data_IF_359753912902
#
_entry.id   IF_359753912902
#
_cell.length_a   1.000
_cell.length_b   1.000
_cell.length_c   1.000
_cell.angle_alpha   90.00
_cell.angle_beta   90.00
_cell.angle_gamma   90.00
#
_symmetry.space_group_name_H-M   'P 1'
#
loop_
_entity.id
_entity.type
_entity.pdbx_description
1 polymer ?
#
# COMPACT_ATOMS: atom_id res chain seq x y z
N UNK A 1 -23.32 -8.92 17.01
CA UNK A 1 -22.95 -9.80 15.96
C UNK A 1 -22.32 -10.60 16.83
N UNK A 2 -21.47 -10.41 17.44
CA UNK A 2 -20.69 -11.27 18.59
C UNK A 2 -21.40 -12.26 19.31
N UNK A 3 -22.24 -11.84 19.94
CA UNK A 3 -23.41 -12.54 21.15
C UNK A 3 -24.53 -13.05 20.31
N UNK A 4 -24.31 -13.24 18.86
CA UNK A 4 -25.55 -14.16 17.76
C UNK A 4 -25.10 -15.45 17.92
N UNK A 5 -25.51 -16.15 18.67
CA UNK A 5 -25.87 -17.69 18.32
C UNK A 5 -25.78 -18.55 17.46
N UNK A 6 -26.27 -17.58 16.18
CA UNK A 6 -26.38 -18.22 15.06
C UNK A 6 -25.48 -17.85 14.43
N UNK A 7 -24.36 -17.68 14.45
CA UNK A 7 -23.00 -16.72 13.62
C UNK A 7 -22.54 -18.12 12.71
N UNK A 8 -23.04 -18.29 11.48
CA UNK A 8 -22.81 -19.62 11.23
C UNK A 8 -21.36 -19.46 10.76
N UNK A 9 -20.87 -18.46 10.14
CA UNK A 9 -19.19 -18.49 9.29
C UNK A 9 -18.69 -17.36 10.07
N UNK A 10 -17.41 -16.94 10.11
CA UNK A 10 -16.46 -15.74 10.05
C UNK A 10 -15.54 -16.31 9.10
N UNK A 11 -15.48 -15.52 7.79
CA UNK A 11 -14.05 -15.05 7.26
C UNK A 11 -13.45 -13.67 7.58
N UNK A 12 -12.08 -14.23 7.92
CA UNK A 12 -11.21 -13.48 8.64
C UNK A 12 -9.93 -13.05 7.85
N UNK A 13 -9.13 -11.72 7.83
CA UNK A 13 -8.25 -11.74 7.67
C UNK A 13 -6.98 -12.20 8.36
N UNK A 14 -5.75 -12.78 7.91
CA UNK A 14 -4.52 -13.83 8.43
C UNK A 14 -3.71 -13.20 8.42
N UNK A 15 -3.04 -12.23 7.27
CA UNK A 15 -1.85 -11.86 6.86
C UNK A 15 -1.12 -11.57 8.23
N UNK A 16 -1.67 -10.93 9.48
CA UNK A 16 -0.54 -11.03 10.64
C UNK A 16 -0.76 -12.14 11.87
N UNK A 17 -1.42 -13.16 11.30
CA UNK A 17 -1.86 -13.95 12.52
C UNK A 17 -0.49 -14.96 13.14
N UNK A 18 0.67 -14.68 13.27
CA UNK A 18 1.84 -14.96 13.41
C UNK A 18 2.30 -14.15 14.09
N UNK A 19 2.22 -12.91 13.81
CA UNK A 19 2.66 -11.42 14.73
C UNK A 19 2.67 -11.35 16.53
N UNK A 20 3.03 -11.66 16.91
CA UNK A 20 2.46 -11.67 18.64
C UNK A 20 2.93 -10.05 19.05
N UNK A 21 3.12 -9.43 18.57
CA UNK A 21 3.31 -7.75 18.99
C UNK A 21 1.62 -6.65 19.07
N UNK A 22 1.36 -6.09 19.98
CA UNK A 22 0.37 -5.35 19.46
C UNK A 22 0.39 -4.61 18.20
N UNK A 23 -0.82 -4.09 17.75
CA UNK A 23 -0.21 -2.91 16.53
C UNK A 23 -0.11 -2.00 17.17
N UNK A 24 0.53 -1.21 15.97
CA UNK A 24 0.60 0.20 16.55
C UNK A 24 -0.65 1.13 16.19
N UNK A 25 -1.10 1.61 17.05
CA UNK A 25 -2.36 2.93 16.56
C UNK A 25 -2.14 4.10 15.72
N UNK A 26 -3.13 4.59 15.28
CA UNK A 26 -3.40 5.91 14.22
C UNK A 26 -2.88 6.74 15.35
N UNK A 27 -3.14 6.92 16.73
CA UNK A 27 -3.04 8.04 17.85
C UNK A 27 -1.55 7.82 17.57
N UNK A 28 -0.87 6.61 18.03
CA UNK A 28 0.76 6.64 17.89
C UNK A 28 1.60 7.17 17.26
N UNK A 29 0.99 6.95 15.91
CA UNK A 29 1.83 7.47 14.83
C UNK A 29 1.21 8.69 14.60
N UNK A 30 0.42 9.40 15.24
CA UNK A 30 0.80 10.96 15.16
C UNK A 30 0.85 11.42 16.23
N UNK A 31 1.06 11.09 17.13
CA UNK A 31 1.93 11.38 18.16
C UNK A 31 3.53 11.59 17.86
N UNK A 32 3.86 10.39 17.08
CA UNK A 32 5.37 10.47 17.18
C UNK A 32 5.27 11.63 15.77
N UNK A 33 4.54 11.68 14.64
CA UNK A 33 4.73 12.47 13.55
C UNK A 33 4.58 13.89 14.21
N UNK A 34 3.89 14.63 15.22
CA UNK A 34 3.75 15.43 15.92
C UNK A 34 5.08 15.95 16.74
N UNK A 35 5.72 15.08 17.00
CA UNK A 35 6.99 15.10 17.88
C UNK A 35 8.28 15.57 16.57
N UNK A 36 8.40 14.62 15.83
CA UNK A 36 9.08 14.78 14.41
C UNK A 36 8.73 16.80 13.82
N UNK A 37 7.50 16.79 14.22
CA UNK A 37 7.34 17.95 12.98
C UNK A 37 7.60 19.56 13.68
N UNK A 38 7.57 18.86 15.09
CA UNK A 38 8.01 20.19 15.82
C UNK A 38 9.77 20.10 15.79
N UNK A 39 10.21 18.78 16.05
CA UNK A 39 11.83 18.97 16.07
C UNK A 39 12.49 19.58 14.80
N UNK A 40 11.48 19.68 13.47
CA UNK A 40 12.35 20.07 11.95
C UNK A 40 11.97 21.07 11.47
N UNK A 41 13.29 21.32 11.36
CA UNK A 41 14.18 22.81 11.15
C UNK A 41 13.29 23.53 9.66
N UNK A 42 12.84 22.34 8.70
CA UNK A 42 12.37 22.94 7.71
C UNK A 42 11.00 22.38 7.31
N UNK A 43 10.26 21.91 6.46
CA UNK A 43 9.28 21.30 5.78
C UNK A 43 9.76 19.94 6.15
N UNK A 44 8.40 19.23 6.73
CA UNK A 44 8.32 17.97 7.19
C UNK A 44 6.97 17.30 5.62
N UNK A 45 8.00 16.01 4.90
CA UNK A 45 7.62 15.34 4.25
C UNK A 45 7.04 14.26 4.44
N UNK A 46 5.53 13.89 4.69
CA UNK A 46 5.15 12.49 4.54
C UNK A 46 4.87 11.63 3.97
N UNK A 47 5.18 10.68 3.71
CA UNK A 47 4.99 9.60 2.58
C UNK A 47 4.26 8.47 3.23
N UNK A 48 3.39 8.14 2.36
CA UNK A 48 2.35 6.40 3.63
C UNK A 48 1.27 6.49 2.15
N UNK A 49 0.34 5.31 2.71
CA UNK A 49 -0.72 4.93 2.24
C UNK A 49 -1.46 5.95 1.53
N UNK A 50 -1.71 6.22 0.69
CA UNK A 50 -2.38 7.44 0.33
C UNK A 50 -4.09 7.66 0.18
N UNK A 51 -4.31 6.18 0.01
CA UNK A 51 -5.71 5.90 0.07
C UNK A 51 -6.76 5.42 1.87
N UNK A 52 -6.40 6.26 2.59
CA UNK A 52 -6.87 6.61 3.56
C UNK A 52 -6.99 7.58 4.18
N UNK A 53 -8.53 7.94 4.50
CA UNK A 53 -9.41 9.35 4.83
C UNK A 53 -8.60 9.50 6.25
N UNK A 54 -8.88 8.47 7.33
CA UNK A 54 -7.90 8.31 8.35
C UNK A 54 -7.02 8.65 8.57
N UNK A 55 -5.66 8.20 7.47
CA UNK A 55 -4.52 8.76 7.84
C UNK A 55 -4.27 10.16 7.72
N UNK A 56 -4.74 10.67 6.27
CA UNK A 56 -5.12 11.99 6.42
C UNK A 56 -5.32 13.11 7.14
N UNK A 57 -6.45 12.72 7.44
CA UNK A 57 -6.96 13.11 8.84
C UNK A 57 -5.92 13.10 10.19
N UNK A 58 -5.15 12.25 10.76
CA UNK A 58 -4.37 12.18 11.26
C UNK A 58 -2.96 12.83 11.28
N UNK A 59 -2.76 12.85 10.28
CA UNK A 59 -1.46 13.50 9.41
C UNK A 59 -2.24 15.31 9.41
N UNK A 60 -2.88 15.22 9.28
CA UNK A 60 -3.51 17.25 9.63
C UNK A 60 -3.57 17.68 11.04
N UNK A 61 -3.73 16.46 12.18
CA UNK A 61 -4.29 16.62 13.28
C UNK A 61 -2.82 16.86 13.85
N UNK A 62 -1.66 16.49 13.53
CA UNK A 62 -0.42 16.12 13.75
C UNK A 62 0.14 17.24 13.28
N UNK A 63 0.28 18.01 12.27
CA UNK A 63 0.91 18.76 11.67
C UNK A 63 0.26 20.31 12.46
N UNK A 64 -1.00 20.27 12.70
CA UNK A 64 -1.99 21.34 13.24
C UNK A 64 -0.98 21.36 14.96
N UNK A 65 -1.01 19.87 15.73
CA UNK A 65 -0.40 20.28 16.85
C UNK A 65 0.86 20.64 16.82
N UNK A 66 1.76 20.88 16.15
CA UNK A 66 3.32 21.02 15.61
C UNK A 66 3.37 22.34 15.60
N UNK A 67 2.09 23.19 15.27
CA UNK A 67 2.10 24.73 14.41
C UNK A 67 2.19 24.76 13.24
N UNK A 68 2.01 23.61 12.46
CA UNK A 68 2.33 23.49 10.78
C UNK A 68 1.04 23.35 10.27
N UNK A 69 1.15 23.59 9.06
CA UNK A 69 0.20 23.73 7.96
C UNK A 69 -0.04 22.45 6.84
N UNK A 70 -1.04 21.89 7.23
CA UNK A 70 -1.40 20.43 6.33
C UNK A 70 -1.36 20.64 5.01
N UNK A 71 -0.28 19.78 3.83
CA UNK A 71 -1.07 20.12 2.68
C UNK A 71 -0.99 19.03 1.82
N UNK A 72 -1.12 18.46 0.92
CA UNK A 72 -1.06 17.73 0.00
C UNK A 72 -0.57 17.73 -1.23
N UNK A 73 0.38 17.02 -1.92
CA UNK A 73 1.05 17.23 -3.00
C UNK A 73 0.73 16.78 -4.20
N UNK A 74 -0.23 17.57 -4.98
CA UNK A 74 -1.81 17.33 -6.53
C UNK A 74 -0.20 16.85 -7.34
N UNK A 75 -1.04 16.71 -8.58
CA UNK A 75 0.40 15.94 -9.46
C UNK A 75 0.21 17.29 -10.30
N UNK A 76 1.39 17.47 -10.90
CA UNK A 76 1.09 18.64 -11.75
C UNK A 76 0.79 18.18 -13.15
N UNK A 77 0.53 17.08 -13.45
CA UNK A 77 -0.52 16.32 -14.92
C UNK A 77 -1.58 15.91 -14.67
N UNK A 78 -3.06 15.96 -14.80
CA UNK A 78 -3.81 15.06 -14.63
C UNK A 78 -3.35 13.89 -15.93
N UNK A 79 -3.66 12.39 -14.99
CA UNK A 79 -3.53 11.13 -15.44
C UNK A 79 -4.82 10.68 -16.53
N UNK A 80 -4.39 10.70 -17.79
CA UNK A 80 -5.79 10.14 -19.05
C UNK A 80 -6.22 9.12 -18.22
N UNK A 81 -5.70 8.29 -17.24
CA UNK A 81 -6.30 6.86 -16.50
C UNK A 81 -7.59 7.95 -15.60
N UNK A 82 -8.47 7.26 -15.45
CA UNK A 82 -9.45 7.88 -14.01
C UNK A 82 -8.70 6.96 -12.96
N UNK A 83 -7.96 7.65 -12.29
CA UNK A 83 -7.01 7.52 -10.75
C UNK A 83 -7.57 8.72 -10.28
N UNK A 84 -8.50 8.09 -8.88
CA UNK A 84 -8.30 8.30 -7.98
C UNK A 84 -7.15 8.82 -7.10
N UNK A 85 -6.36 9.97 -6.69
CA UNK A 85 -5.20 10.50 -6.27
C UNK A 85 -5.40 11.10 -5.32
N UNK A 86 -4.82 11.52 -4.09
CA UNK A 86 -4.94 12.72 -2.98
C UNK A 86 -5.82 13.76 -2.75
N UNK A 87 -5.79 14.24 -4.03
CA UNK A 87 -6.91 15.73 -4.11
C UNK A 87 -8.23 15.01 -3.94
N UNK A 88 -8.98 13.92 -4.90
CA UNK A 88 -9.87 13.32 -4.90
C UNK A 88 -10.57 12.76 -3.68
N UNK A 89 -9.25 12.09 -2.29
CA UNK A 89 -9.44 11.64 -1.76
C UNK A 89 -9.85 12.60 -0.31
N UNK A 90 -9.24 14.13 -0.54
CA UNK A 90 -9.48 14.66 0.47
C UNK A 90 -10.65 15.73 0.14
N UNK A 91 -11.05 15.75 -1.17
CA UNK A 91 -12.66 16.52 -1.58
C UNK A 91 -13.71 15.03 -1.02
N UNK A 92 -13.47 13.99 -1.11
CA UNK A 92 -14.40 13.36 -0.46
C UNK A 92 -14.56 13.10 0.67
N UNK A 93 -13.08 13.35 1.74
CA UNK A 93 -13.56 13.39 3.23
C UNK A 93 -14.08 14.89 3.36
N UNK A 94 -14.05 15.73 2.89
CA UNK A 94 -14.49 17.06 2.81
C UNK A 94 -16.41 16.53 2.82
N UNK A 95 -16.59 16.04 2.02
CA UNK A 95 -17.98 15.96 0.79
C UNK A 95 -18.62 15.08 2.32
N UNK A 96 -17.65 14.17 2.93
CA UNK A 96 -18.60 13.14 3.86
C UNK A 96 -18.21 13.96 5.40
N UNK A 97 -17.95 14.81 5.69
CA UNK A 97 -17.85 15.72 6.76
C UNK A 97 -16.96 15.14 7.90
N UNK A 98 -15.54 14.33 6.70
CA UNK A 98 -14.93 13.63 7.63
C UNK A 98 -13.33 14.49 7.66
N UNK A 99 -13.28 15.26 6.85
CA UNK A 99 -12.29 17.02 7.25
C UNK A 99 -13.03 17.88 6.69
N UNK A 100 -12.30 18.89 7.91
CA UNK A 100 -12.78 20.25 7.26
C UNK A 100 -12.26 20.73 5.96
N UNK A 101 -12.94 21.86 5.45
CA UNK A 101 -11.96 22.44 4.36
C UNK A 101 -10.40 23.14 4.40
N UNK A 102 -9.81 23.18 6.10
CA UNK A 102 -9.41 24.35 6.31
C UNK A 102 -8.21 22.93 7.38
N UNK A 103 -8.55 21.55 7.18
CA UNK A 103 -7.73 20.44 7.45
C UNK A 103 -6.32 20.34 7.08
N UNK A 104 -6.93 20.14 5.69
CA UNK A 104 -5.69 19.63 4.61
C UNK A 104 -5.93 20.82 3.40
N UNK A 105 -4.75 21.64 3.03
CA UNK A 105 -4.50 22.14 2.01
C UNK A 105 -4.19 21.42 0.84
N UNK A 106 -3.60 22.26 -0.47
CA UNK A 106 -3.10 21.43 -1.24
C UNK A 106 -1.67 22.58 -1.16
N UNK A 107 -0.72 21.70 -1.98
CA UNK A 107 0.57 22.32 -1.63
C UNK A 107 0.96 23.76 -2.65
N UNK A 108 -0.26 23.79 -3.39
CA UNK A 108 0.06 25.24 -4.09
C UNK A 108 -0.50 26.48 -3.80
N UNK A 109 -1.46 26.28 -2.50
CA UNK A 109 -2.17 27.12 -1.85
C UNK A 109 -1.32 27.59 -0.40
N UNK A 110 0.14 26.67 -0.45
CA UNK A 110 0.84 26.74 0.83
C UNK A 110 2.63 26.99 0.63
N UNK A 111 2.55 26.89 -0.55
CA UNK A 111 4.13 27.02 -1.35
C UNK A 111 4.93 28.16 -0.88
N UNK A 112 4.10 29.21 -0.46
CA UNK A 112 4.89 30.94 -0.47
C UNK A 112 5.05 30.89 1.21
N UNK A 113 4.51 29.92 2.18
CA UNK A 113 4.79 30.06 3.24
C UNK A 113 6.34 29.50 3.53
N UNK A 114 6.58 30.37 4.61
CA UNK A 114 7.79 29.79 5.47
C UNK A 114 7.87 28.11 6.09
N UNK A 115 9.10 27.63 5.05
CA UNK A 115 9.37 26.07 4.94
C UNK A 115 8.97 25.09 6.84
N UNK A 116 8.91 25.95 7.50
CA UNK A 116 9.30 25.34 9.01
C UNK A 116 7.61 25.48 9.17
N UNK A 117 6.74 25.89 8.34
CA UNK A 117 5.20 26.08 8.45
C UNK A 117 4.63 25.07 7.83
N UNK A 118 5.25 24.30 6.87
CA UNK A 118 4.95 23.52 5.69
C UNK A 118 4.65 22.06 6.41
N UNK A 119 3.90 21.20 6.20
CA UNK A 119 3.88 19.47 6.82
C UNK A 119 2.60 19.01 4.94
N UNK A 120 3.63 18.29 4.41
CA UNK A 120 3.20 18.26 3.03
C UNK A 120 2.92 16.37 3.19
N UNK A 121 1.74 15.55 2.99
CA UNK A 121 1.54 14.61 2.52
C UNK A 121 1.67 14.01 0.93
N UNK A 122 2.82 13.21 0.48
CA UNK A 122 2.73 12.98 -1.06
C UNK A 122 2.88 11.03 -0.92
N UNK A 123 2.79 11.02 -2.00
CA UNK A 123 2.49 9.42 -2.22
C UNK A 123 4.20 9.17 -2.56
N UNK A 124 4.76 7.48 -2.83
CA UNK A 124 6.05 7.34 -3.18
C UNK A 124 7.06 6.23 -2.21
N UNK A 125 6.03 6.02 -0.92
CA UNK A 125 6.90 5.36 -0.09
C UNK A 125 7.06 3.76 -0.62
N UNK A 126 6.99 3.33 -1.79
CA UNK A 126 7.18 2.11 -1.70
C UNK A 126 8.34 2.29 -2.92
N UNK A 127 8.74 3.26 -3.47
CA UNK A 127 9.56 3.66 -4.29
C UNK A 127 9.13 3.64 -5.88
N UNK A 128 7.98 3.69 -5.89
CA UNK A 128 7.37 3.41 -6.98
C UNK A 128 7.67 4.66 -8.11
N UNK A 129 8.26 4.24 -9.71
CA UNK A 129 8.77 5.28 -10.74
C UNK A 129 8.24 6.34 -10.64
N UNK A 130 6.66 6.50 -10.71
CA UNK A 130 5.56 7.38 -11.36
C UNK A 130 5.13 8.31 -10.12
N UNK A 131 5.46 7.49 -8.49
CA UNK A 131 5.04 8.55 -7.62
C UNK A 131 5.92 9.68 -7.21
N UNK A 132 5.01 10.70 -6.22
CA UNK A 132 5.76 12.22 -6.23
C UNK A 132 7.27 12.12 -5.59
N UNK A 133 7.18 11.00 -4.59
CA UNK A 133 8.64 11.47 -3.65
C UNK A 133 10.02 10.90 -4.80
N UNK A 134 9.64 9.54 -5.84
CA UNK A 134 10.89 9.71 -6.60
C UNK A 134 11.18 10.39 -7.75
N UNK A 135 10.02 11.05 -7.67
CA UNK A 135 9.77 12.14 -9.21
C UNK A 135 10.64 13.14 -8.28
N UNK A 136 10.62 13.91 -7.29
CA UNK A 136 10.94 14.87 -6.17
C UNK A 136 12.53 14.41 -6.33
N UNK A 137 12.95 13.41 -6.34
CA UNK A 137 14.32 13.15 -5.33
C UNK A 137 14.99 12.86 -7.16
N UNK A 138 14.28 12.77 -8.04
CA UNK A 138 14.76 13.04 -9.15
C UNK A 138 14.59 14.23 -10.10
N UNK A 139 14.26 15.30 -9.26
CA UNK A 139 14.49 16.87 -10.05
C UNK A 139 13.08 16.76 -10.98
N UNK A 140 12.17 16.11 -11.00
CA UNK A 140 11.25 16.07 -12.02
C UNK A 140 9.97 16.74 -11.98
N UNK A 141 9.96 17.06 -10.44
CA UNK A 141 8.83 18.25 -10.30
C UNK A 141 9.39 20.15 -10.08
N UNK A 142 8.78 20.36 -10.76
CA UNK A 142 9.11 22.27 -11.23
C UNK A 142 9.21 22.98 -9.96
N UNK A 143 7.78 22.76 -9.55
CA UNK A 143 6.81 23.28 -8.66
C UNK A 143 7.59 23.10 -7.18
N UNK A 144 8.21 22.39 -7.16
CA UNK A 144 8.72 21.99 -5.47
C UNK A 144 10.52 21.28 -5.99
N UNK A 145 11.19 21.59 -5.19
CA UNK A 145 12.61 20.75 -4.91
C UNK A 145 12.61 20.61 -3.77
N UNK A 146 13.62 19.54 -3.25
CA UNK A 146 14.19 19.22 -1.97
C UNK A 146 15.21 19.83 -1.46
N UNK A 147 15.11 19.95 0.06
CA UNK A 147 16.31 20.72 0.58
C UNK A 147 17.09 20.52 1.69
N UNK A 148 18.04 20.63 1.67
CA UNK A 148 19.06 19.99 2.77
C UNK A 148 18.27 19.88 4.58
N UNK A 149 17.51 21.06 4.32
CA UNK A 149 16.37 21.50 5.50
C UNK A 149 15.33 20.69 5.84
N UNK A 150 14.65 20.33 4.74
CA UNK A 150 13.70 19.28 4.68
C UNK A 150 13.83 17.93 5.32
N UNK A 151 12.87 17.29 5.98
CA UNK A 151 12.60 16.00 6.58
C UNK A 151 12.19 14.75 5.89
N UNK A 152 11.84 14.36 5.77
CA UNK A 152 11.13 13.40 4.99
C UNK A 152 10.91 12.06 6.16
N UNK A 153 9.27 11.56 6.02
CA UNK A 153 9.36 10.81 6.87
C UNK A 153 8.38 9.37 5.92
N UNK A 154 8.88 8.37 6.33
CA UNK A 154 8.38 7.35 5.66
C UNK A 154 7.05 6.19 6.71
N UNK A 155 5.90 7.28 6.66
CA UNK A 155 4.94 6.52 7.26
C UNK A 155 4.49 5.08 6.77
N UNK A 156 5.36 4.33 6.35
CA UNK A 156 4.85 2.79 5.46
C UNK A 156 5.87 1.67 6.17
N UNK A 157 5.44 0.79 5.90
CA UNK A 157 6.17 -0.49 5.96
C UNK A 157 6.28 -1.12 4.32
N UNK A 158 8.01 -1.34 4.31
CA UNK A 158 8.32 -1.71 2.93
C UNK A 158 7.72 -2.73 2.20
N UNK A 159 6.88 -3.30 1.36
CA UNK A 159 6.01 -4.08 1.33
C UNK A 159 7.37 -5.07 0.39
N UNK A 160 6.80 -6.56 0.23
CA UNK A 160 8.03 -7.64 0.14
C UNK A 160 7.83 -7.29 -1.57
N UNK A 161 9.31 -7.46 -1.76
CA UNK A 161 9.91 -7.11 -3.38
C UNK A 161 9.72 -5.66 -3.61
N UNK A 162 9.62 -4.52 -2.82
CA UNK A 162 10.03 -3.33 -2.68
C UNK A 162 11.03 -2.68 -2.25
N UNK A 163 12.07 -3.56 -1.24
CA UNK A 163 13.15 -3.35 -0.61
C UNK A 163 14.16 -2.37 -1.23
N UNK A 164 14.38 -2.37 -2.79
CA UNK A 164 15.58 -1.86 -3.61
C UNK A 164 15.07 -0.50 -4.00
N UNK A 165 13.88 -0.96 -4.42
CA UNK A 165 13.41 0.39 -4.69
C UNK A 165 13.30 1.33 -3.78
N UNK A 166 12.72 1.07 -2.28
CA UNK A 166 12.83 1.91 -0.91
C UNK A 166 14.09 2.37 -0.74
N UNK A 167 15.23 1.38 -0.68
CA UNK A 167 16.71 1.66 -0.22
C UNK A 167 17.79 2.63 -0.96
N UNK A 168 16.95 2.46 -2.52
CA UNK A 168 17.18 3.61 -3.79
C UNK A 168 17.31 4.62 -2.82
N UNK A 169 15.76 4.93 -2.39
CA UNK A 169 14.93 6.46 -1.71
C UNK A 169 16.13 7.30 -1.19
N UNK A 170 16.46 6.19 0.17
CA UNK A 170 16.90 6.29 1.02
C UNK A 170 18.54 6.76 0.89
N UNK A 171 18.65 6.16 0.22
CA UNK A 171 20.71 6.79 -0.39
C UNK A 171 20.34 7.73 -0.96
N UNK A 172 19.38 7.96 -1.97
CA UNK A 172 19.15 9.76 -2.75
C UNK A 172 18.87 11.03 -2.21
N UNK A 173 17.95 10.52 -0.93
CA UNK A 173 17.46 11.08 0.31
C UNK A 173 19.21 11.76 1.22
N UNK A 174 19.81 10.80 1.29
CA UNK A 174 20.68 10.81 2.00
C UNK A 174 21.75 11.96 1.95
N UNK A 175 22.13 11.21 0.03
CA UNK A 175 23.06 12.17 -0.48
C UNK A 175 22.50 14.07 -1.07
N UNK A 176 21.37 14.08 -0.37
CA UNK A 176 20.95 15.40 -0.82
C UNK A 176 20.99 15.93 0.76
N UNK A 177 21.52 15.51 1.53
CA UNK A 177 21.34 16.08 2.70
C UNK A 177 20.06 15.96 3.61
N UNK A 178 18.98 15.37 3.51
CA UNK A 178 17.77 15.48 4.27
C UNK A 178 17.25 14.20 4.90
N UNK A 179 17.01 14.58 5.95
CA UNK A 179 16.93 13.92 7.17
C UNK A 179 15.74 13.01 6.79
N UNK A 180 15.87 12.12 6.88
CA UNK A 180 14.39 10.77 6.81
C UNK A 180 14.68 10.13 8.16
N UNK A 181 12.83 9.72 8.31
CA UNK A 181 12.69 9.11 9.65
C UNK A 181 12.15 8.10 8.93
N UNK A 182 11.83 6.12 9.22
CA UNK A 182 12.12 5.16 8.91
C UNK A 182 11.55 4.56 10.24
N UNK A 183 10.72 3.11 9.60
CA UNK A 183 10.30 2.30 10.51
C UNK A 183 11.64 1.83 11.19
N UNK A 184 13.01 1.82 10.76
CA UNK A 184 13.94 1.34 11.15
C UNK A 184 14.76 2.12 12.40
N UNK A 185 14.70 3.91 12.55
CA UNK A 185 15.31 4.18 12.90
C UNK A 185 14.20 4.76 14.08
N UNK A 186 13.02 4.93 14.03
CA UNK A 186 11.91 5.61 14.97
C UNK A 186 10.72 4.23 14.89
N UNK A 187 10.19 4.24 15.85
CA UNK A 187 9.05 3.79 16.69
C UNK A 187 7.89 4.20 16.19
N UNK A 188 6.54 3.79 15.80
CA UNK A 188 5.82 3.90 16.16
C UNK A 188 4.82 4.75 14.60
N UNK A 189 5.96 4.86 13.54
CA UNK A 189 5.65 5.60 12.23
C UNK A 189 4.61 4.84 11.17
N UNK A 190 4.16 3.37 11.21
CA UNK A 190 2.81 3.12 10.93
C UNK A 190 2.03 2.15 11.49
N UNK A 191 0.67 2.69 11.38
CA UNK A 191 -0.57 0.91 11.63
C UNK A 191 -0.88 0.24 10.61
N UNK A 192 -0.27 -0.83 11.04
CA UNK A 192 -1.21 -1.37 9.95
C UNK A 192 -2.65 -1.82 10.07
N UNK A 193 -2.98 -1.77 8.75
CA UNK A 193 -4.07 -2.21 8.39
C UNK A 193 -4.66 -3.77 9.19
N UNK A 194 -4.24 -4.68 8.98
CA UNK A 194 -4.25 -5.84 9.25
C UNK A 194 -4.03 -6.42 11.00
N UNK A 195 -4.84 -6.65 11.96
CA UNK A 195 -4.68 -7.53 12.75
C UNK A 195 -3.52 -8.08 12.90
N UNK A 196 -2.82 -7.83 14.25
CA UNK A 196 -1.91 -8.89 14.76
C UNK A 196 -2.53 -9.71 15.28
N UNK A 197 -2.16 -10.90 15.91
CA UNK A 197 -2.57 -12.02 17.18
C UNK A 197 -3.19 -11.42 18.14
N UNK A 198 -2.95 -10.38 18.81
CA UNK A 198 -3.05 -9.71 19.86
C UNK A 198 -5.03 -9.66 19.97
N UNK A 199 -5.02 -8.88 18.46
CA UNK A 199 -5.98 -8.29 18.19
C UNK A 199 -7.18 -9.40 17.45
N UNK A 200 -6.65 -10.45 16.82
CA UNK A 200 -7.72 -11.41 16.81
C UNK A 200 -7.89 -12.19 17.68
N UNK A 201 -7.15 -12.72 18.46
CA UNK A 201 -7.45 -13.17 19.95
C UNK A 201 -8.83 -12.16 20.58
N UNK A 202 -8.44 -11.09 20.58
CA UNK A 202 -9.65 -10.40 21.25
C UNK A 202 -11.19 -10.31 20.71
N UNK A 203 -10.59 -10.25 18.96
CA UNK A 203 -11.70 -10.32 18.10
C UNK A 203 -12.33 -11.75 18.18
N UNK A 204 -11.91 -12.85 18.72
CA UNK A 204 -12.20 -14.09 18.76
C UNK A 204 -12.99 -14.46 20.46
N UNK A 205 -12.49 -13.47 21.12
CA UNK A 205 -12.90 -13.50 22.58
C UNK A 205 -14.67 -12.86 22.61
N UNK A 206 -15.14 -12.02 21.44
CA UNK A 206 -15.91 -11.40 21.41
C UNK A 206 -16.99 -12.12 20.32
N UNK A 207 -16.20 -12.84 19.66
CA UNK A 207 -16.78 -13.23 18.00
C UNK A 207 -17.00 -15.00 18.03
N UNK A 208 -18.05 -15.82 18.43
CA UNK A 208 -18.31 -16.61 17.94
C UNK A 208 -19.07 -17.83 17.16
N UNK A 209 -18.27 -18.02 16.00
CA UNK A 209 -18.66 -18.31 14.80
C UNK A 209 -18.70 -19.92 14.84
N UNK A 210 -19.39 -20.48 14.48
CA UNK A 210 -19.62 -21.97 14.15
C UNK A 210 -18.52 -22.17 13.56
N UNK A 211 -18.18 -22.26 12.43
CA UNK A 211 -17.34 -21.89 11.17
C UNK A 211 -16.27 -20.86 11.01
N UNK A 212 -14.65 -21.23 11.09
CA UNK A 212 -13.97 -20.26 10.80
C UNK A 212 -13.62 -19.89 9.68
N UNK A 213 -13.51 -19.80 8.31
CA UNK A 213 -12.58 -19.15 7.20
C UNK A 213 -11.94 -18.48 7.12
N UNK A 214 -10.53 -18.90 7.52
CA UNK A 214 -9.38 -18.08 7.51
C UNK A 214 -8.97 -17.55 5.94
N UNK A 215 -8.76 -16.49 5.87
CA UNK A 215 -8.40 -15.65 4.65
C UNK A 215 -7.20 -15.10 4.35
N UNK A 216 -6.66 -14.41 3.38
CA UNK A 216 -5.77 -13.51 2.91
C UNK A 216 -4.96 -13.62 3.76
N UNK A 217 -4.17 -14.41 3.86
CA UNK A 217 -2.70 -15.15 4.30
C UNK A 217 -2.07 -15.99 3.15
N UNK A 218 -0.80 -16.76 4.20
CA UNK A 218 -0.01 -17.61 3.74
C UNK A 218 -0.59 -18.76 4.50
N UNK A 219 -0.95 -20.06 4.60
CA UNK A 219 -1.02 -21.42 4.99
C UNK A 219 -0.83 -21.57 6.25
N UNK A 220 0.25 -20.39 6.67
CA UNK A 220 0.74 -21.01 7.77
C UNK A 220 0.04 -19.65 8.51
N UNK A 221 -0.31 -18.46 8.32
CA UNK A 221 -0.83 -17.31 9.09
C UNK A 221 -2.78 -17.78 9.17
N UNK A 222 -3.49 -18.69 7.73
CA UNK A 222 -4.42 -18.76 7.89
C UNK A 222 -4.45 -20.26 8.64
N UNK A 223 -3.57 -21.17 9.29
CA UNK A 223 -3.80 -22.19 9.77
C UNK A 223 -3.74 -21.23 11.45
N UNK A 224 -2.84 -19.97 11.80
CA UNK A 224 -2.19 -19.58 12.86
C UNK A 224 -4.35 -19.35 12.93
N UNK A 225 -4.84 -18.07 12.65
CA UNK A 225 -6.27 -17.20 12.57
C UNK A 225 -7.06 -18.52 13.18
N UNK A 226 -7.39 -19.85 12.18
CA UNK A 226 -8.37 -20.70 12.14
C UNK A 226 -8.24 -21.42 13.71
N UNK A 227 -6.68 -21.61 14.37
CA UNK A 227 -7.10 -22.38 15.43
C UNK A 227 -6.96 -21.21 17.20
N UNK A 228 -6.90 -19.86 16.01
CA UNK A 228 -7.49 -19.10 17.73
C UNK A 228 -8.85 -18.80 17.59
N UNK A 229 -9.71 -19.29 16.22
CA UNK A 229 -10.77 -18.94 16.41
C UNK A 229 -11.70 -20.33 17.17
N UNK A 230 -11.27 -21.38 16.75
CA UNK A 230 -11.33 -22.67 17.40
C UNK A 230 -11.17 -22.83 19.38
N UNK A 231 -9.81 -22.14 19.65
CA UNK A 231 -9.41 -21.83 20.55
C UNK A 231 -10.55 -20.73 21.89
N UNK A 232 -10.20 -20.18 20.86
CA UNK A 232 -11.07 -18.62 21.92
C UNK A 232 -12.52 -18.25 21.51
N UNK A 233 -12.72 -18.81 20.02
CA UNK A 233 -14.34 -18.81 19.53
C UNK A 233 -14.60 -19.16 19.73
N UNK A 234 -14.53 -20.54 20.34
CA UNK A 234 -15.25 -21.65 20.26
C UNK A 234 -15.69 -22.85 18.29
N UNK A 235 -15.20 -22.00 17.75
CA UNK A 235 -15.60 -22.18 16.30
C UNK A 235 -15.09 -23.98 16.49
N UNK A 236 -16.28 -24.72 15.84
CA UNK A 236 -16.14 -26.48 15.30
C UNK A 236 -15.68 -26.77 14.43
N UNK A 237 -15.46 -25.97 13.61
CA UNK A 237 -15.06 -26.72 12.19
C UNK A 237 -14.13 -25.07 12.06
N UNK A 238 -12.85 -25.63 11.34
CA UNK A 238 -11.67 -24.69 10.28
C UNK A 238 -11.89 -25.28 9.16
N UNK A 239 -11.88 -24.23 7.66
CA UNK A 239 -11.72 -24.79 6.52
C UNK A 239 -10.63 -23.59 6.05
N UNK A 240 -10.04 -23.95 5.58
CA UNK A 240 -8.72 -23.30 5.18
C UNK A 240 -8.84 -23.74 3.34
N UNK A 241 -9.29 -22.65 2.41
CA UNK A 241 -9.76 -22.86 1.18
C UNK A 241 -8.72 -22.32 -0.06
N UNK A 242 -8.63 -22.64 -1.14
CA UNK A 242 -8.04 -22.04 -2.32
C UNK A 242 -9.25 -21.37 -3.03
N UNK A 243 -8.70 -20.43 -3.74
CA UNK A 243 -9.32 -19.76 -4.57
C UNK A 243 -9.78 -20.61 -5.79
N UNK A 244 -11.22 -20.26 -6.11
CA UNK A 244 -12.23 -20.89 -6.77
C UNK A 244 -12.97 -22.13 -6.16
N UNK A 245 -12.27 -22.19 -4.85
CA UNK A 245 -13.36 -23.02 -3.99
C UNK A 245 -14.20 -22.87 -3.54
N UNK A 246 -15.54 -23.43 -3.72
CA UNK A 246 -16.81 -22.83 -3.46
C UNK A 246 -17.45 -23.99 -1.94
N UNK A 247 -17.47 -23.04 -0.96
CA UNK A 247 -17.86 -23.84 0.58
C UNK A 247 -19.45 -23.86 0.84
N UNK A 248 -19.88 -25.20 0.79
CA UNK A 248 -21.08 -25.09 1.31
C UNK A 248 -21.20 -25.44 3.07
N UNK A 249 -22.06 -24.41 3.13
CA UNK A 249 -21.96 -23.98 4.85
C UNK A 249 -23.41 -23.73 5.42
N UNK A 250 -24.05 -24.63 6.37
CA UNK A 250 -25.02 -25.11 6.47
C UNK A 250 -24.95 -25.05 8.23
N UNK A 251 -26.44 -24.54 8.97
CA UNK A 251 -26.32 -24.78 10.32
C UNK A 251 -26.23 -26.00 11.15
N UNK A 252 -25.37 -26.39 11.78
CA UNK A 252 -25.21 -27.65 12.85
C UNK A 252 -24.44 -28.96 11.64
N UNK A 253 -24.27 -28.87 10.75
CA UNK A 253 -23.66 -29.46 9.52
C UNK A 253 -22.06 -29.32 9.31
N UNK A 254 -21.09 -30.18 9.15
CA UNK A 254 -19.67 -29.96 9.00
C UNK A 254 -19.58 -29.32 7.41
N UNK A 255 -18.91 -28.32 7.72
CA UNK A 255 -18.87 -27.47 6.19
C UNK A 255 -17.93 -28.34 5.24
N UNK A 256 -17.93 -28.11 3.72
CA UNK A 256 -17.35 -28.93 2.80
C UNK A 256 -17.36 -27.70 1.57
N UNK A 257 -15.85 -28.68 0.76
CA UNK A 257 -15.91 -27.60 -0.39
C UNK A 257 -17.01 -28.53 -1.61
N UNK A 258 -17.69 -27.81 -1.93
CA UNK A 258 -19.16 -28.56 -2.87
C UNK A 258 -18.39 -28.61 -4.21
N UNK A 259 -17.65 -27.36 -4.94
CA UNK A 259 -16.91 -27.41 -6.32
C UNK A 259 -16.25 -26.09 -6.44
N UNK A 260 -15.39 -26.69 -7.04
CA UNK A 260 -14.00 -25.85 -7.63
C UNK A 260 -13.98 -26.05 -9.00
N UNK A 261 -13.87 -24.42 -9.15
CA UNK A 261 -13.81 -23.40 -10.35
C UNK A 261 -12.49 -23.15 -10.85
N UNK A 262 -12.11 -23.85 -11.75
CA UNK A 262 -10.65 -23.28 -12.64
C UNK A 262 -10.19 -21.80 -12.36
N UNK A 263 -9.57 -21.36 -11.69
CA UNK A 263 -9.15 -20.31 -11.48
C UNK A 263 -7.60 -20.15 -12.16
N UNK A 264 -7.48 -18.60 -12.69
CA UNK A 264 -6.33 -18.32 -13.72
C UNK A 264 -5.76 -17.47 -13.55
N UNK A 265 -4.49 -16.94 -13.98
CA UNK A 265 -4.45 -15.39 -13.94
C UNK A 265 -4.59 -14.68 -15.24
N UNK A 266 -5.43 -13.65 -14.90
CA UNK A 266 -5.30 -12.70 -16.61
C UNK A 266 -4.39 -11.64 -16.35
N UNK A 267 -4.04 -11.56 -17.55
CA UNK A 267 -3.06 -10.30 -17.34
C UNK A 267 -3.38 -9.37 -18.32
N UNK A 268 -3.45 -8.07 -18.31
CA UNK A 268 -4.16 -7.40 -18.89
C UNK A 268 -2.81 -6.24 -19.55
N UNK A 269 -2.70 -6.37 -21.06
CA UNK A 269 -2.12 -5.91 -22.18
C UNK A 269 -2.94 -4.54 -22.56
N UNK A 270 -2.88 -3.61 -21.95
CA UNK A 270 -3.51 -2.42 -22.51
C UNK A 270 -4.82 -2.54 -22.04
N UNK A 271 -5.78 -2.67 -22.77
CA UNK A 271 -7.54 -2.69 -22.65
C UNK A 271 -7.34 -4.21 -23.00
N UNK A 272 -6.39 -5.01 -23.54
CA UNK A 272 -7.01 -6.33 -23.97
C UNK A 272 -6.36 -7.49 -22.87
N UNK A 273 -7.75 -8.68 -22.49
CA UNK A 273 -6.96 -9.23 -21.31
C UNK A 273 -6.45 -10.80 -21.77
N UNK A 274 -5.78 -11.04 -21.56
CA UNK A 274 -4.75 -12.27 -21.87
C UNK A 274 -4.49 -13.63 -20.79
N UNK A 275 -4.72 -14.64 -21.10
CA UNK A 275 -3.79 -15.68 -20.14
C UNK A 275 -2.34 -15.58 -19.83
N UNK A 276 -2.31 -15.79 -18.73
CA UNK A 276 -0.57 -15.92 -18.34
C UNK A 276 -0.19 -16.76 -18.79
N UNK A 277 -0.91 -17.71 -19.50
CA UNK A 277 -0.29 -18.81 -20.50
C UNK A 277 -0.18 -18.70 -21.87
N UNK A 278 -0.81 -17.52 -22.41
CA UNK A 278 -0.52 -16.62 -23.76
C UNK A 278 1.35 -16.59 -24.13
N UNK A 279 1.15 -17.04 -25.59
CA UNK A 279 2.58 -16.98 -25.80
C UNK A 279 3.39 -15.59 -26.04
N UNK A 280 2.32 -14.47 -25.99
CA UNK A 280 3.49 -13.30 -26.00
C UNK A 280 3.45 -12.93 -24.53
N UNK A 281 2.81 -13.45 -23.46
CA UNK A 281 3.67 -12.82 -22.48
C UNK A 281 5.01 -14.24 -22.14
N UNK A 282 4.90 -15.53 -22.32
CA UNK A 282 6.02 -16.23 -22.75
C UNK A 282 6.54 -15.58 -23.56
N UNK A 283 7.04 -15.01 -24.77
CA UNK A 283 8.41 -14.22 -25.52
C UNK A 283 8.27 -12.81 -24.59
N UNK A 284 7.74 -12.51 -23.61
CA UNK A 284 8.33 -11.15 -22.94
C UNK A 284 8.53 -11.57 -22.08
N UNK A 285 8.36 -12.78 -21.18
CA UNK A 285 9.72 -13.17 -20.38
C UNK A 285 10.77 -13.55 -20.97
N UNK A 286 10.89 -14.26 -22.08
CA UNK A 286 11.91 -14.47 -22.35
C UNK A 286 13.05 -13.67 -23.27
N UNK A 287 12.33 -12.36 -23.36
CA UNK A 287 12.77 -11.30 -24.12
C UNK A 287 13.88 -10.46 -22.72
N UNK A 288 12.94 -10.62 -21.76
CA UNK A 288 13.10 -9.66 -20.37
C UNK A 288 14.29 -10.33 -19.93
N UNK A 289 14.53 -11.79 -19.91
CA UNK A 289 15.57 -12.46 -19.49
C UNK A 289 16.74 -12.72 -20.37
N UNK A 290 16.93 -12.86 -21.58
CA UNK A 290 18.23 -12.82 -22.55
C UNK A 290 18.28 -11.63 -23.67
N UNK A 291 17.02 -10.32 -23.58
CA UNK A 291 17.36 -9.53 -24.22
C UNK A 291 16.71 -9.80 -25.79
N UNK A 292 16.62 -9.06 -26.65
CA UNK A 292 16.66 -9.24 -28.04
C UNK A 292 17.75 -8.47 -28.71
N UNK A 293 17.82 -9.22 -29.81
CA UNK A 293 18.69 -8.76 -31.08
C UNK A 293 17.49 -8.10 -32.64
N UNK A 294 17.88 -7.13 -33.14
CA UNK A 294 17.33 -7.13 -34.28
C UNK A 294 18.17 -6.52 -35.31
N UNK A 295 18.07 -7.71 -36.11
CA UNK A 295 18.64 -7.22 -37.54
C UNK A 295 18.26 -7.24 -38.88
N UNK A 296 18.24 -5.78 -39.62
CA UNK A 296 17.74 -5.35 -40.70
C UNK A 296 19.03 -5.79 -41.73
N UNK A 297 18.11 -6.52 -42.59
CA UNK A 297 19.24 -6.90 -44.17
C UNK A 297 18.08 -6.92 -45.11
N UNK A 298 18.87 -5.87 -45.84
CA UNK A 298 18.85 -5.46 -47.33
C UNK A 298 18.54 -6.08 -48.04
N UNK A 299 17.84 -6.78 -48.94
CA UNK A 299 17.71 -7.80 -49.95
C UNK A 299 17.46 -7.23 -51.07
N UNK A 300 17.91 -8.14 -52.25
CA UNK A 300 17.14 -7.45 -53.86
C UNK A 300 16.00 -8.43 -53.98
N UNK A 301 15.20 -7.99 -55.64
CA UNK A 301 14.14 -8.49 -55.97
C UNK A 301 13.96 -10.22 -55.69
N UNK A 302 15.43 -11.21 -55.61
CA UNK A 302 15.46 -12.10 -55.92
C UNK A 302 15.70 -12.56 -54.41
N UNK A 303 15.90 -12.22 -52.66
CA UNK A 303 16.14 -12.19 -52.09
C UNK A 303 17.63 -12.57 -51.65
N UNK A 304 18.49 -11.65 -52.41
CA UNK A 304 19.83 -11.80 -51.95
C UNK A 304 20.47 -10.38 -51.39
N UNK A 305 21.06 -10.73 -50.43
CA UNK A 305 21.70 -9.77 -49.65
C UNK A 305 22.19 -8.74 -50.16
N UNK A 306 22.07 -7.55 -50.39
CA UNK A 306 22.90 -5.81 -50.76
C UNK A 306 23.33 -5.34 -49.56
N UNK A 307 24.58 -5.61 -49.44
CA UNK A 307 24.95 -4.66 -48.45
C UNK A 307 25.52 -5.56 -47.19
N UNK A 308 26.28 -5.26 -46.14
CA UNK A 308 25.98 -5.84 -44.54
C UNK A 308 25.13 -5.55 -44.01
N UNK A 309 24.55 -6.46 -43.36
CA UNK A 309 23.56 -6.52 -41.99
C UNK A 309 23.59 -5.46 -41.22
N UNK A 310 22.94 -4.05 -40.56
CA UNK A 310 22.93 -3.82 -39.68
C UNK A 310 22.64 -3.96 -38.57
#
# INVERSE_FOLDING_TARGET
IGSDPKLLACMCDSTNSSRQTKQVTETQVRDTLTEIMKNAPGRVIVTGYSRSLARIKMFAEAARAAGRIAAIKERSNPNPVPYVGLPEFREMGIKLGYLNKDDVYTHSEIKDLPAEKQAIFLTGSQGEKFAMLTRLCHGQVKEMKLMPTDTVVFSAIIIPGREQDVSYLYNKLARMGVKTHTIFDTDNLHASGHAGRPELEKFYDMVHPQVSVPMHGDYINEMLNGKMAMERGGAKHMMIVHNGEMIALSDGNEPYVAETIETSYVVMEGETERSANDQVYKNRKKIAANGAVFVTLPVDKRGFLKGTPE
#
